data_IF_937829596608
#
_entry.id   IF_937829596608
#
_cell.length_a   1.000
_cell.length_b   1.000
_cell.length_c   1.000
_cell.angle_alpha   90.00
_cell.angle_beta   90.00
_cell.angle_gamma   90.00
#
_symmetry.space_group_name_H-M   'P 1'
#
loop_
_entity.id
_entity.type
_entity.pdbx_description
1 polymer ?
#
# COMPACT_ATOMS: atom_id res chain seq x y z
N UNK A 1 6.27 0.30 -14.67
CA UNK A 1 6.99 -0.49 -13.92
C UNK A 1 7.92 -1.50 -14.52
N UNK A 2 9.31 -1.47 -14.66
CA UNK A 2 10.09 -2.50 -15.12
C UNK A 2 10.83 -1.28 -15.93
N UNK A 3 10.47 -0.08 -16.33
CA UNK A 3 11.63 1.43 -16.88
C UNK A 3 12.88 1.78 -15.71
N UNK A 4 13.88 2.03 -17.08
CA UNK A 4 15.14 2.36 -16.00
C UNK A 4 14.98 3.55 -16.04
N UNK A 5 14.75 4.38 -14.92
CA UNK A 5 14.49 6.06 -14.88
C UNK A 5 16.03 6.37 -14.07
N UNK A 6 16.63 7.38 -14.58
CA UNK A 6 17.50 8.22 -13.73
C UNK A 6 16.98 9.60 -13.36
N UNK A 7 16.97 9.57 -11.91
CA UNK A 7 16.72 11.06 -11.16
C UNK A 7 18.03 11.43 -10.88
N UNK A 8 18.27 12.69 -11.41
CA UNK A 8 19.07 13.56 -10.97
C UNK A 8 18.71 14.34 -9.77
N UNK A 9 19.62 15.02 -8.84
CA UNK A 9 19.34 16.19 -7.62
C UNK A 9 20.40 16.46 -7.38
N UNK A 10 20.52 17.74 -6.83
CA UNK A 10 22.15 18.49 -6.28
C UNK A 10 22.18 18.26 -5.19
N UNK A 11 21.13 17.16 -4.42
CA UNK A 11 21.69 16.60 -2.93
C UNK A 11 20.06 15.51 -2.85
N UNK A 12 21.10 14.37 -2.63
CA UNK A 12 20.49 13.07 -2.31
C UNK A 12 20.39 12.92 -0.44
N UNK A 13 19.37 13.73 0.22
CA UNK A 13 19.34 13.15 1.36
C UNK A 13 19.65 11.67 1.68
N UNK A 14 20.10 11.40 2.94
CA UNK A 14 20.19 9.83 3.46
C UNK A 14 18.72 9.54 3.94
N UNK A 15 17.99 10.42 4.24
CA UNK A 15 15.98 9.98 4.34
C UNK A 15 15.87 9.28 3.14
N UNK A 16 15.51 10.30 2.19
CA UNK A 16 15.22 10.03 0.87
C UNK A 16 15.95 8.58 0.01
N UNK A 17 17.07 8.62 0.11
CA UNK A 17 18.13 7.47 0.00
C UNK A 17 17.22 5.91 0.69
N UNK A 18 17.72 6.13 1.76
CA UNK A 18 17.24 4.82 2.92
C UNK A 18 15.24 4.51 2.43
N UNK A 19 14.98 5.90 2.36
CA UNK A 19 13.28 5.22 2.08
C UNK A 19 13.43 4.72 0.89
N UNK A 20 13.77 5.08 -0.36
CA UNK A 20 13.55 4.31 -1.47
C UNK A 20 14.04 2.69 -1.67
N UNK A 21 15.21 2.49 -0.45
CA UNK A 21 15.56 1.01 -0.60
C UNK A 21 14.71 0.42 0.19
N UNK A 22 13.59 1.35 1.30
CA UNK A 22 13.02 0.18 2.05
C UNK A 22 11.87 -0.02 1.56
N UNK A 23 11.46 1.19 0.69
CA UNK A 23 9.90 0.61 0.26
C UNK A 23 10.36 -0.03 -1.14
N UNK A 24 11.44 0.09 -1.73
CA UNK A 24 11.98 -1.50 -2.59
C UNK A 24 11.91 -2.53 -1.53
N UNK A 25 12.09 -3.04 -0.89
CA UNK A 25 11.83 -3.91 0.28
C UNK A 25 10.61 -4.43 1.29
N UNK A 26 9.41 -3.80 0.76
CA UNK A 26 8.71 -3.37 1.33
C UNK A 26 7.53 -4.22 0.92
N UNK A 27 6.86 -5.21 1.78
CA UNK A 27 6.38 -6.04 1.45
C UNK A 27 4.55 -5.61 1.04
N UNK A 28 4.52 -4.75 -0.17
CA UNK A 28 3.74 -4.11 -1.18
C UNK A 28 2.54 -5.87 -1.43
N UNK A 29 1.95 -6.03 -0.69
CA UNK A 29 1.10 -7.26 -1.22
C UNK A 29 0.18 -7.19 -2.01
N UNK A 30 0.28 -6.60 -3.44
CA UNK A 30 -1.36 -6.89 -3.89
C UNK A 30 -1.01 -8.56 -4.70
N UNK A 31 -2.09 -8.87 -4.55
CA UNK A 31 -2.12 -10.10 -4.94
C UNK A 31 -2.93 -9.73 -6.56
N UNK A 32 -2.23 -10.47 -7.75
CA UNK A 32 -2.49 -10.23 -8.69
C UNK A 32 -3.03 -11.47 -9.41
N UNK A 33 -4.04 -11.39 -9.63
CA UNK A 33 -5.26 -12.54 -10.36
C UNK A 33 -5.49 -12.31 -12.18
N UNK A 34 -4.39 -12.84 -12.99
CA UNK A 34 -5.10 -12.47 -14.29
C UNK A 34 -5.65 -13.95 -14.51
N UNK A 35 -6.85 -13.88 -15.66
CA UNK A 35 -7.78 -15.22 -15.79
C UNK A 35 -8.78 -14.60 -16.92
N UNK A 36 -9.06 -15.93 -17.74
CA UNK A 36 -10.17 -15.91 -18.76
C UNK A 36 -10.47 -17.23 -18.91
N UNK A 37 -11.47 -17.68 -19.41
CA UNK A 37 -11.72 -18.79 -19.57
C UNK A 37 -11.26 -20.01 -19.41
N UNK A 38 -9.83 -20.39 -20.43
CA UNK A 38 -8.91 -20.92 -20.65
C UNK A 38 -7.67 -21.29 -19.35
N UNK A 39 -7.42 -20.38 -18.65
CA UNK A 39 -6.33 -20.27 -17.98
C UNK A 39 -6.40 -19.10 -16.96
N UNK A 40 -5.56 -18.92 -16.03
CA UNK A 40 -5.55 -18.22 -14.80
C UNK A 40 -3.64 -17.99 -14.68
N UNK A 41 -3.18 -17.05 -13.75
CA UNK A 41 -1.85 -16.69 -13.01
C UNK A 41 -2.08 -15.98 -11.80
N UNK A 42 -2.07 -16.34 -11.07
CA UNK A 42 -2.05 -15.92 -9.84
C UNK A 42 -0.37 -15.47 -8.96
N UNK A 43 -0.02 -14.17 -9.13
CA UNK A 43 1.55 -13.73 -8.52
C UNK A 43 1.73 -12.35 -7.84
N UNK A 44 2.19 -12.81 -6.81
CA UNK A 44 2.91 -11.29 -5.85
C UNK A 44 3.97 -10.74 -6.17
N UNK A 45 4.02 -9.53 -6.23
CA UNK A 45 5.01 -8.59 -6.44
C UNK A 45 6.07 -8.95 -5.12
N UNK A 46 7.62 -9.41 -5.55
CA UNK A 46 8.65 -9.81 -4.54
C UNK A 46 9.57 -8.74 -4.56
N UNK A 47 11.05 -8.83 -3.70
CA UNK A 47 12.20 -7.58 -3.62
C UNK A 47 12.81 -7.82 -5.10
N UNK A 48 12.54 -8.41 -5.69
CA UNK A 48 12.92 -8.49 -7.34
C UNK A 48 12.39 -8.78 -8.56
N UNK A 49 11.16 -7.99 -8.84
CA UNK A 49 10.00 -8.31 -9.84
C UNK A 49 9.15 -9.23 -8.84
N UNK A 50 8.69 -10.12 -9.51
CA UNK A 50 7.19 -11.04 -9.20
C UNK A 50 7.70 -12.18 -9.69
N UNK A 51 6.77 -12.98 -8.03
CA UNK A 51 6.76 -13.73 -8.50
C UNK A 51 5.45 -14.72 -8.64
N UNK A 52 5.36 -15.82 -9.40
CA UNK A 52 4.04 -16.29 -9.73
C UNK A 52 3.96 -17.41 -8.71
N UNK A 53 2.56 -17.38 -8.36
CA UNK A 53 2.34 -18.60 -7.41
C UNK A 53 1.75 -19.64 -8.08
N UNK A 54 1.02 -19.22 -8.81
CA UNK A 54 -0.01 -20.32 -9.70
C UNK A 54 0.34 -19.53 -11.25
N UNK A 55 0.15 -20.80 -12.28
CA UNK A 55 -0.29 -20.68 -13.66
C UNK A 55 -1.05 -22.03 -14.39
N UNK A 56 -1.87 -21.64 -14.54
CA UNK A 56 -2.77 -23.12 -14.87
C UNK A 56 -3.82 -22.64 -16.25
N UNK A 57 -3.96 -23.95 -17.12
CA UNK A 57 -4.99 -23.73 -18.02
C UNK A 57 -6.54 -24.26 -17.12
N UNK A 58 -7.43 -24.11 -17.43
CA UNK A 58 -8.83 -24.48 -16.71
C UNK A 58 -9.78 -25.33 -18.09
N UNK A 59 -10.25 -26.50 -17.58
CA UNK A 59 -10.58 -27.61 -18.31
C UNK A 59 -11.72 -26.75 -18.59
N UNK A 60 -11.79 -26.45 -20.03
CA UNK A 60 -12.83 -25.25 -21.14
C UNK A 60 -13.12 -26.87 -21.95
N UNK A 61 -13.91 -27.55 -21.49
CA UNK A 61 -14.74 -28.86 -22.15
C UNK A 61 -15.85 -28.35 -23.19
N UNK A 62 -16.27 -27.23 -22.71
CA UNK A 62 -17.46 -26.41 -23.18
C UNK A 62 -17.79 -24.88 -22.73
N UNK A 63 -18.37 -24.09 -23.08
CA UNK A 63 -18.40 -22.77 -22.44
C UNK A 63 -19.76 -22.73 -21.87
N UNK A 64 -20.27 -24.14 -21.52
CA UNK A 64 -21.55 -23.67 -20.84
C UNK A 64 -21.73 -23.37 -19.40
N UNK A 65 -22.67 -23.02 -18.76
CA UNK A 65 -22.71 -22.15 -17.21
C UNK A 65 -22.12 -23.02 -16.07
N UNK A 66 -22.61 -24.68 -16.22
CA UNK A 66 -21.82 -25.55 -15.44
C UNK A 66 -19.76 -25.11 -15.33
N UNK A 67 -19.78 -25.53 -16.83
CA UNK A 67 -18.10 -25.40 -17.05
C UNK A 67 -17.75 -23.87 -16.18
N UNK A 68 -18.45 -23.39 -16.75
CA UNK A 68 -17.80 -21.71 -16.30
C UNK A 68 -17.76 -21.49 -14.65
N UNK A 69 -18.59 -22.03 -14.24
CA UNK A 69 -19.14 -21.85 -12.35
C UNK A 69 -18.03 -22.94 -12.13
N UNK A 70 -17.95 -23.95 -12.10
CA UNK A 70 -16.81 -24.73 -11.63
C UNK A 70 -15.47 -24.56 -12.00
N UNK A 71 -15.06 -23.84 -12.66
CA UNK A 71 -14.08 -23.20 -13.77
C UNK A 71 -13.41 -22.14 -12.69
N UNK A 72 -14.42 -20.93 -12.58
CA UNK A 72 -14.82 -19.87 -11.40
C UNK A 72 -14.32 -20.45 -9.64
N UNK A 73 -14.84 -21.44 -9.61
CA UNK A 73 -15.04 -22.09 -8.30
C UNK A 73 -13.31 -22.55 -7.46
N UNK A 74 -12.62 -22.99 -9.07
CA UNK A 74 -11.71 -23.08 -8.76
C UNK A 74 -10.71 -22.17 -9.00
N UNK A 75 -10.69 -21.22 -9.59
CA UNK A 75 -10.19 -19.59 -9.23
C UNK A 75 -10.14 -19.43 -7.61
N UNK A 76 -11.32 -19.37 -7.31
CA UNK A 76 -11.80 -18.26 -5.89
C UNK A 76 -11.02 -19.11 -5.10
N UNK A 77 -11.32 -20.72 -4.74
CA UNK A 77 -10.44 -21.12 -3.78
C UNK A 77 -9.12 -21.25 -3.68
N UNK A 78 -8.53 -21.16 -4.56
CA UNK A 78 -7.14 -20.92 -4.95
C UNK A 78 -6.70 -19.48 -4.34
N UNK A 79 -7.29 -18.62 -5.05
CA UNK A 79 -6.81 -17.03 -4.27
C UNK A 79 -7.36 -16.93 -3.14
N UNK A 80 -8.27 -17.58 -2.38
CA UNK A 80 -8.46 -17.81 -1.02
C UNK A 80 -7.58 -18.47 -0.29
N UNK A 81 -7.10 -19.83 -1.00
CA UNK A 81 -5.57 -20.16 -0.07
C UNK A 81 -3.79 -18.98 -0.21
N UNK A 82 -4.44 -18.33 -1.15
CA UNK A 82 -3.35 -17.80 -1.23
C UNK A 82 -3.27 -16.42 -0.43
N UNK A 83 -5.13 -15.49 -0.24
CA UNK A 83 -5.14 -15.04 0.81
C UNK A 83 -4.73 -15.10 1.79
N UNK A 84 -5.26 -16.41 2.63
CA UNK A 84 -4.60 -16.92 3.59
C UNK A 84 -3.35 -16.95 4.29
N UNK A 85 -2.50 -17.45 2.78
CA UNK A 85 -1.00 -17.61 3.45
C UNK A 85 -0.02 -16.21 3.06
N UNK A 86 -0.59 -15.37 2.26
CA UNK A 86 0.28 -13.95 1.80
C UNK A 86 -0.28 -12.86 2.67
N UNK A 87 -1.61 -12.77 3.36
CA UNK A 87 -2.19 -11.63 3.92
C UNK A 87 -2.15 -10.35 3.00
N UNK A 88 -2.86 -10.66 1.80
CA UNK A 88 -2.40 -9.66 1.11
C UNK A 88 -3.53 -7.93 1.38
N UNK A 89 -2.79 -7.17 0.79
CA UNK A 89 -3.91 -5.73 1.60
C UNK A 89 -4.54 -5.29 0.59
N UNK A 90 -4.62 -6.00 -0.80
CA UNK A 90 -5.46 -5.48 -2.32
C UNK A 90 -5.49 -6.74 -2.62
N UNK A 91 -6.64 -7.09 -3.84
CA UNK A 91 -6.64 -8.06 -4.70
C UNK A 91 -6.81 -7.73 -6.21
N UNK A 92 -6.27 -7.72 -6.89
CA UNK A 92 -6.54 -7.36 -8.53
C UNK A 92 -6.41 -8.53 -9.36
N UNK A 93 -7.82 -8.30 -9.70
CA UNK A 93 -8.43 -9.51 -10.69
C UNK A 93 -8.04 -8.29 -12.14
N UNK A 94 -7.50 -8.93 -13.22
CA UNK A 94 -7.78 -8.81 -14.49
C UNK A 94 -7.87 -9.61 -15.71
N UNK A 95 -8.52 -9.45 -16.55
CA UNK A 95 -8.85 -10.61 -17.69
C UNK A 95 -9.57 -10.30 -19.04
N UNK A 96 -9.27 -10.88 -20.19
CA UNK A 96 -10.32 -10.26 -21.07
C UNK A 96 -11.97 -10.74 -20.83
N UNK A 97 -12.58 -10.24 -21.19
CA UNK A 97 -14.14 -10.27 -21.20
C UNK A 97 -14.48 -10.66 -19.36
N UNK A 98 -15.67 -11.15 -19.32
CA UNK A 98 -16.40 -10.97 -18.29
C UNK A 98 -16.09 -11.74 -17.16
N UNK A 99 -15.21 -12.83 -17.40
CA UNK A 99 -15.18 -13.66 -16.33
C UNK A 99 -14.60 -13.47 -14.66
N UNK A 100 -13.70 -12.64 -14.94
CA UNK A 100 -13.15 -11.85 -13.81
C UNK A 100 -14.14 -11.30 -12.84
N UNK A 101 -15.26 -10.51 -13.33
CA UNK A 101 -16.35 -10.36 -12.65
C UNK A 101 -17.19 -11.57 -12.10
N UNK A 102 -17.28 -12.22 -12.67
CA UNK A 102 -17.75 -13.22 -11.68
C UNK A 102 -16.64 -14.08 -10.36
N UNK A 103 -15.88 -14.06 -11.13
CA UNK A 103 -14.78 -14.43 -10.02
C UNK A 103 -14.80 -13.37 -9.07
N UNK A 104 -14.82 -12.15 -8.89
CA UNK A 104 -14.80 -11.17 -8.05
C UNK A 104 -15.92 -11.17 -7.21
N UNK A 105 -17.11 -11.54 -7.59
CA UNK A 105 -18.51 -11.29 -7.02
C UNK A 105 -18.24 -12.93 -6.27
N UNK A 106 -17.89 -13.53 -6.52
CA UNK A 106 -17.92 -14.89 -5.76
C UNK A 106 -16.82 -14.87 -4.33
N UNK A 107 -15.79 -14.05 -4.46
CA UNK A 107 -14.71 -13.73 -3.61
C UNK A 107 -16.12 -12.58 -2.28
N UNK A 108 -15.85 -13.74 -1.31
CA UNK A 108 -16.17 -13.08 0.36
C UNK A 108 -15.05 -12.94 1.41
N UNK A 109 -14.05 -11.96 0.68
CA UNK A 109 -13.50 -11.55 1.47
C UNK A 109 -13.60 -10.61 2.62
N UNK A 110 -13.17 -10.76 3.57
CA UNK A 110 -13.30 -9.56 4.95
C UNK A 110 -12.40 -8.79 4.62
N UNK A 111 -12.04 -7.31 4.54
CA UNK A 111 -10.71 -6.27 4.79
C UNK A 111 -10.31 -6.62 4.07
N UNK A 112 -10.59 -7.07 2.86
CA UNK A 112 -9.64 -7.02 1.58
C UNK A 112 -10.01 -6.47 0.59
N UNK A 113 -10.08 -5.42 -0.52
CA UNK A 113 -10.37 -4.14 -1.21
C UNK A 113 -10.15 -5.72 -2.40
N UNK A 114 -11.09 -5.81 -3.29
CA UNK A 114 -10.62 -6.39 -4.58
C UNK A 114 -10.87 -5.35 -5.81
N UNK A 115 -10.09 -5.05 -6.59
CA UNK A 115 -9.87 -4.64 -7.82
C UNK A 115 -10.02 -4.95 -8.96
N UNK A 116 -10.23 -4.70 -10.12
CA UNK A 116 -11.01 -5.15 -11.10
C UNK A 116 -10.11 -4.37 -12.49
N UNK A 117 -9.91 -5.01 -13.33
CA UNK A 117 -9.07 -4.35 -14.75
C UNK A 117 -9.25 -5.27 -15.76
N UNK A 118 -9.77 -5.07 -16.83
CA UNK A 118 -8.94 -5.63 -18.36
C UNK A 118 -7.68 -6.23 -18.76
N UNK A 119 -7.61 -6.59 -19.24
CA UNK A 119 -6.22 -7.10 -19.85
C UNK A 119 -6.19 -7.37 -21.17
N UNK A 120 -5.19 -7.62 -22.09
CA UNK A 120 -5.31 -8.23 -23.31
C UNK A 120 -5.06 -10.02 -23.25
N UNK A 121 -4.66 -10.39 -22.61
CA UNK A 121 -4.95 -11.79 -22.49
C UNK A 121 -4.67 -12.37 -20.92
N UNK A 122 -4.69 -13.77 -20.48
CA UNK A 122 -4.53 -14.71 -19.18
C UNK A 122 -3.38 -14.77 -18.95
N UNK A 123 -2.51 -14.15 -20.26
CA UNK A 123 -1.16 -14.86 -19.82
C UNK A 123 -0.05 -14.11 -19.50
N UNK A 124 1.11 -14.22 -19.13
CA UNK A 124 2.29 -13.21 -18.69
C UNK A 124 2.42 -12.16 -19.96
N UNK A 125 2.22 -11.99 -21.09
CA UNK A 125 1.71 -10.71 -21.75
C UNK A 125 0.66 -9.74 -21.16
N UNK A 126 -0.55 -10.71 -20.59
CA UNK A 126 -1.46 -9.76 -19.61
C UNK A 126 -1.15 -9.60 -18.24
N UNK A 127 -0.15 -10.17 -17.64
CA UNK A 127 0.85 -9.42 -16.53
C UNK A 127 1.60 -8.53 -16.22
N UNK A 128 2.31 -8.47 -17.76
CA UNK A 128 3.45 -7.78 -18.05
C UNK A 128 2.63 -6.15 -18.21
N UNK A 129 1.13 -6.48 -18.82
CA UNK A 129 0.61 -5.19 -18.76
C UNK A 129 -0.04 -4.17 -17.67
N UNK A 130 -1.07 -5.37 -17.05
CA UNK A 130 -1.17 -4.90 -15.69
C UNK A 130 -0.32 -4.04 -14.84
N UNK A 131 1.21 -3.94 -15.01
CA UNK A 131 2.05 -3.95 -14.00
C UNK A 131 2.36 -2.53 -14.54
N UNK A 132 2.09 -1.96 -15.87
CA UNK A 132 2.70 -0.52 -16.23
C UNK A 132 1.46 -0.03 -15.94
N UNK A 133 0.05 -0.32 -15.42
CA UNK A 133 -0.76 0.00 -15.90
C UNK A 133 -0.82 0.89 -14.19
N UNK A 134 -1.49 2.34 -14.53
CA UNK A 134 -1.78 3.41 -13.33
C UNK A 134 -2.40 2.59 -12.01
N UNK A 135 -3.66 1.47 -12.58
CA UNK A 135 -4.45 0.95 -11.32
C UNK A 135 -3.29 0.38 -10.26
N UNK A 136 -2.13 -0.20 -10.36
CA UNK A 136 -1.23 -0.72 -9.27
C UNK A 136 -0.91 0.29 -8.02
N UNK A 137 -0.52 2.01 -9.28
CA UNK A 137 -0.44 2.48 -7.98
C UNK A 137 -1.40 3.44 -7.35
N UNK A 138 -2.46 3.54 -8.16
CA UNK A 138 -3.92 4.22 -7.72
C UNK A 138 -4.32 2.73 -6.29
N UNK A 139 -3.67 1.48 -5.99
CA UNK A 139 -4.36 0.57 -5.06
C UNK A 139 -3.51 0.74 -3.82
N UNK A 140 -1.73 0.75 -4.54
CA UNK A 140 -0.79 1.62 -3.43
C UNK A 140 -1.54 2.17 -2.54
N UNK A 141 -1.80 4.04 -3.15
CA UNK A 141 -2.27 5.27 -2.73
C UNK A 141 -3.72 4.84 -2.13
N UNK A 142 -4.31 3.72 -2.18
CA UNK A 142 -5.47 4.12 -1.47
C UNK A 142 -5.37 2.84 -0.42
N UNK A 143 -4.40 2.08 -0.24
CA UNK A 143 -4.28 1.22 0.78
C UNK A 143 -3.24 2.34 1.76
N UNK A 144 -2.06 3.09 1.11
CA UNK A 144 -1.84 4.09 2.41
C UNK A 144 -2.74 4.72 2.79
N UNK A 145 -3.87 5.63 2.17
CA UNK A 145 -4.56 6.30 2.49
C UNK A 145 -5.27 6.24 3.54
N UNK A 146 -5.87 4.75 3.11
CA UNK A 146 -6.88 3.61 4.72
C UNK A 146 -6.00 3.55 5.76
N UNK A 147 -4.23 3.44 5.93
CA UNK A 147 -3.68 3.09 6.91
C UNK A 147 -3.75 4.33 7.35
N UNK A 148 -3.44 5.89 6.92
CA UNK A 148 -3.80 6.99 7.20
C UNK A 148 -4.91 7.50 8.29
N UNK A 149 -6.36 7.28 7.38
CA UNK A 149 -7.33 7.30 8.06
C UNK A 149 -7.48 7.09 9.82
N UNK A 150 -7.13 5.76 9.45
CA UNK A 150 -7.26 4.60 10.94
C UNK A 150 -6.23 5.09 11.89
N UNK A 151 -4.73 5.48 11.30
CA UNK A 151 -4.20 6.02 12.53
C UNK A 151 -4.46 7.63 12.72
N UNK A 152 -4.75 8.23 11.75
CA UNK A 152 -5.29 9.30 12.68
C UNK A 152 -6.64 9.35 14.02
N UNK A 153 -7.75 8.32 13.24
CA UNK A 153 -9.25 8.52 13.79
C UNK A 153 -7.91 7.43 15.24
N UNK A 154 -7.19 6.44 15.25
CA UNK A 154 -6.65 6.04 16.77
C UNK A 154 -6.35 7.25 16.88
N UNK A 155 -5.36 8.17 16.55
CA UNK A 155 -4.71 9.38 17.33
C UNK A 155 -5.91 10.02 17.88
N UNK A 156 -6.57 10.54 17.35
CA UNK A 156 -8.38 11.29 18.00
C UNK A 156 -8.68 10.64 19.20
N UNK A 157 -8.59 9.45 19.54
CA UNK A 157 -9.38 8.59 20.06
C UNK A 157 -8.41 8.86 21.45
N UNK A 158 -6.89 8.74 21.54
CA UNK A 158 -5.97 8.96 22.16
C UNK A 158 -6.21 10.21 22.64
N UNK A 159 -6.08 11.62 22.19
CA UNK A 159 -6.33 12.77 22.36
C UNK A 159 -7.22 13.10 23.28
N UNK A 160 -8.38 12.12 23.13
CA UNK A 160 -9.51 12.19 24.45
C UNK A 160 -9.56 11.39 25.65
N UNK A 161 -9.03 10.61 25.18
CA UNK A 161 -8.62 9.07 26.43
C UNK A 161 -7.52 9.36 27.22
N UNK A 162 -6.16 9.70 26.74
CA UNK A 162 -4.79 9.77 27.20
C UNK A 162 -4.04 10.59 26.13
N UNK A 163 -3.86 12.08 26.06
CA UNK A 163 -4.08 12.91 25.56
C UNK A 163 -2.34 12.92 25.89
N UNK A 164 -1.58 12.12 26.78
CA UNK A 164 -0.36 12.18 27.13
C UNK A 164 0.72 11.08 26.38
N UNK A 165 -0.08 10.40 25.30
CA UNK A 165 -0.17 9.35 23.98
C UNK A 165 0.29 10.12 22.77
N UNK A 166 -0.29 11.33 22.76
CA UNK A 166 -0.16 12.00 21.69
C UNK A 166 0.43 13.18 21.32
N UNK A 167 1.60 13.88 20.45
CA UNK A 167 1.94 14.47 20.28
C UNK A 167 1.84 15.12 19.01
N UNK A 168 1.86 16.81 18.87
CA UNK A 168 1.78 17.23 17.19
C UNK A 168 3.02 18.57 17.48
N UNK A 169 2.84 19.06 16.19
CA UNK A 169 4.10 20.22 16.47
C UNK A 169 5.45 19.61 16.28
N UNK A 170 6.30 20.45 15.30
CA UNK A 170 7.42 20.00 14.56
C UNK A 170 8.33 20.17 15.92
N UNK A 171 8.32 20.87 16.91
CA UNK A 171 9.04 21.02 18.07
C UNK A 171 8.48 19.59 19.16
N UNK A 172 7.49 19.45 19.53
CA UNK A 172 7.44 18.17 20.75
C UNK A 172 6.92 16.82 19.88
N UNK A 173 6.89 16.71 18.45
CA UNK A 173 7.01 15.30 18.21
C UNK A 173 8.76 15.64 17.68
N UNK A 174 9.79 16.59 17.42
CA UNK A 174 11.35 16.14 17.14
C UNK A 174 11.70 16.18 18.60
N UNK A 175 11.26 16.33 20.02
CA UNK A 175 11.57 16.26 21.16
C UNK A 175 11.53 14.35 21.56
N UNK A 176 10.20 14.33 21.21
CA UNK A 176 9.32 12.86 20.90
C UNK A 176 10.58 11.26 20.30
N UNK A 177 10.78 12.08 19.25
CA UNK A 177 11.49 11.61 18.12
C UNK A 177 13.35 11.13 18.38
N UNK A 178 13.49 11.81 18.67
CA UNK A 178 14.93 12.04 19.86
C UNK A 178 14.99 10.85 20.74
N UNK A 179 14.08 10.67 21.84
CA UNK A 179 13.71 10.08 22.84
C UNK A 179 13.52 8.11 22.53
N UNK A 180 13.14 8.13 21.01
CA UNK A 180 12.55 7.11 20.58
C UNK A 180 10.75 6.41 21.04
N UNK A 181 10.31 7.42 21.41
CA UNK A 181 8.90 7.62 21.88
C UNK A 181 7.82 7.60 20.89
N UNK A 182 8.05 7.68 20.04
CA UNK A 182 6.70 7.79 18.73
C UNK A 182 6.90 6.23 18.42
N UNK A 183 5.91 5.91 18.18
CA UNK A 183 5.14 4.36 17.47
C UNK A 183 4.72 4.42 16.23
N UNK A 184 3.85 5.71 16.01
CA UNK A 184 3.61 5.61 14.44
C UNK A 184 3.58 7.58 14.81
N UNK A 185 3.93 8.35 13.08
CA UNK A 185 4.06 9.69 12.96
C UNK A 185 3.20 9.85 11.66
N UNK A 186 2.55 10.65 11.77
CA UNK A 186 1.95 11.29 10.30
C UNK A 186 2.21 12.21 9.96
N UNK A 187 2.73 12.77 8.66
CA UNK A 187 2.79 14.13 8.35
C UNK A 187 2.49 14.33 7.08
N UNK A 188 1.67 15.46 6.39
CA UNK A 188 1.35 16.01 5.28
C UNK A 188 2.22 16.57 4.33
N UNK A 189 2.33 15.69 3.19
CA UNK A 189 3.47 15.79 1.72
C UNK A 189 3.72 17.24 1.82
N UNK A 190 3.45 18.22 2.05
CA UNK A 190 3.90 19.70 1.98
C UNK A 190 4.88 19.94 2.94
N UNK A 191 4.85 19.29 3.68
CA UNK A 191 6.04 19.40 4.59
C UNK A 191 7.54 18.94 4.56
N UNK A 192 7.34 18.08 3.61
CA UNK A 192 8.53 17.09 2.88
C UNK A 192 8.82 17.88 1.35
N UNK A 193 7.80 18.13 0.80
CA UNK A 193 7.86 19.19 -0.43
C UNK A 193 8.29 20.55 -0.89
N UNK A 194 7.87 21.28 0.62
CA UNK A 194 8.41 22.94 1.04
C UNK A 194 9.32 23.11 0.50
N UNK A 195 9.61 24.59 -0.26
CA UNK A 195 10.63 25.48 -0.73
C UNK A 195 11.56 26.04 0.36
N UNK A 196 11.12 25.34 1.55
CA UNK A 196 12.35 25.77 2.71
C UNK A 196 12.66 24.72 2.89
N UNK A 197 14.28 24.46 2.51
CA UNK A 197 15.27 23.64 2.71
C UNK A 197 15.32 23.76 4.32
N UNK A 198 15.83 24.51 5.04
CA UNK A 198 15.84 24.33 6.45
C UNK A 198 14.74 23.53 7.13
N UNK A 199 13.90 23.87 7.06
CA UNK A 199 12.49 22.78 7.65
C UNK A 199 12.11 21.63 6.80
N UNK A 200 12.54 21.67 5.59
CA UNK A 200 12.47 20.22 5.13
C UNK A 200 13.66 19.37 5.58
N UNK A 201 15.01 20.11 5.58
CA UNK A 201 15.79 18.96 6.50
C UNK A 201 15.37 18.62 8.02
N UNK A 202 15.20 19.71 8.61
CA UNK A 202 14.36 18.96 9.95
C UNK A 202 13.35 17.74 10.34
N UNK A 203 12.77 18.55 8.95
CA UNK A 203 11.40 17.14 9.48
C UNK A 203 11.81 15.70 8.55
N UNK A 204 12.94 15.55 7.59
CA UNK A 204 13.63 14.91 6.96
C UNK A 204 14.47 14.10 8.04
N UNK A 205 14.82 14.53 8.95
CA UNK A 205 15.89 14.06 10.39
C UNK A 205 14.70 13.81 11.48
N UNK A 206 13.76 14.34 11.93
CA UNK A 206 13.00 13.91 12.49
C UNK A 206 11.96 12.39 11.83
N UNK A 207 11.66 12.03 10.68
CA UNK A 207 11.60 10.58 10.09
C UNK A 207 12.21 9.78 10.21
N UNK A 208 13.63 10.37 9.64
CA UNK A 208 14.90 9.44 9.82
C UNK A 208 14.90 8.66 11.10
N UNK A 209 14.89 9.69 12.49
CA UNK A 209 14.72 9.00 13.28
C UNK A 209 13.49 8.10 14.05
N UNK A 210 12.91 8.53 14.00
CA UNK A 210 11.37 7.69 14.11
C UNK A 210 11.96 6.13 13.26
N UNK A 211 11.92 6.31 12.03
CA UNK A 211 12.41 4.69 11.50
C UNK A 211 13.56 3.91 11.94
N UNK A 212 15.05 5.06 12.57
CA UNK A 212 15.06 4.49 13.14
C UNK A 212 15.29 3.53 13.90
N UNK A 213 14.64 4.13 14.80
CA UNK A 213 13.72 3.40 16.19
C UNK A 213 12.88 2.66 15.98
N UNK A 214 12.46 2.47 14.81
CA UNK A 214 11.20 1.38 14.29
C UNK A 214 9.69 1.53 14.62
N UNK A 215 9.84 3.32 14.59
CA UNK A 215 8.86 3.55 14.80
C UNK A 215 8.17 3.79 13.01
N UNK A 216 6.45 3.99 12.62
CA UNK A 216 6.09 3.95 11.55
C UNK A 216 5.58 5.40 11.00
N UNK A 217 6.18 5.23 9.40
CA UNK A 217 6.38 6.78 8.85
C UNK A 217 5.24 6.66 8.34
N UNK A 218 3.91 7.93 8.14
CA UNK A 218 2.71 7.68 7.32
C UNK A 218 3.01 9.13 7.01
N UNK A 219 3.35 9.08 5.41
CA UNK A 219 2.72 10.61 4.48
C UNK A 219 1.68 10.60 4.43
N UNK A 220 0.80 11.54 4.44
CA UNK A 220 -0.09 11.85 4.05
C UNK A 220 -0.53 12.79 2.84
N UNK A 221 -1.01 12.06 1.94
CA UNK A 221 -1.21 12.69 0.75
C UNK A 221 -2.28 14.09 0.92
N UNK A 222 -1.97 14.96 -0.16
CA UNK A 222 -3.13 16.12 -0.09
C UNK A 222 -4.51 15.66 -0.68
N UNK A 223 -4.59 14.45 -1.19
CA UNK A 223 -5.61 14.47 -2.30
C UNK A 223 -6.63 13.76 -0.77
N UNK A 224 -5.51 12.71 0.12
CA UNK A 224 -6.32 12.22 1.64
C UNK A 224 -6.95 12.80 2.32
N UNK A 225 -8.58 12.45 2.97
CA UNK A 225 -9.90 13.11 3.34
C UNK A 225 -9.19 14.08 4.91
N UNK A 226 -8.34 12.95 5.14
CA UNK A 226 -7.25 13.36 6.70
C UNK A 226 -6.22 14.67 6.58
N UNK A 227 -6.15 15.17 5.26
CA UNK A 227 -4.62 15.98 5.15
C UNK A 227 -5.28 17.41 5.73
N UNK A 228 -6.16 17.68 5.61
CA UNK A 228 -7.13 18.87 6.23
C UNK A 228 -7.14 18.88 7.37
N UNK A 229 -7.33 17.46 8.21
CA UNK A 229 -7.44 17.73 9.53
C UNK A 229 -6.25 17.10 10.22
N UNK A 230 -4.96 17.09 9.93
CA UNK A 230 -3.67 16.72 10.33
C UNK A 230 -3.15 17.85 9.93
N UNK A 231 -3.83 18.71 9.09
CA UNK A 231 -2.92 20.08 8.80
C UNK A 231 -3.48 21.31 9.81
N UNK A 232 -4.51 20.75 10.85
CA UNK A 232 -5.34 21.69 11.93
C UNK A 232 -4.60 21.35 13.02
N UNK A 233 -4.19 20.38 12.86
CA UNK A 233 -2.79 19.51 14.12
C UNK A 233 -1.58 20.08 13.87
N UNK A 234 -1.34 21.09 13.05
CA UNK A 234 0.44 21.84 12.65
C UNK A 234 1.07 20.78 11.46
N UNK A 235 -0.06 19.78 10.72
CA UNK A 235 0.92 19.22 9.78
C UNK A 235 1.60 17.62 10.19
N UNK A 236 2.17 17.71 11.41
CA UNK A 236 2.83 16.66 11.77
C UNK A 236 2.10 15.69 13.20
N UNK A 237 2.59 14.54 13.34
CA UNK A 237 1.56 13.93 14.42
C UNK A 237 2.33 12.84 14.85
N UNK A 238 2.35 12.74 15.95
CA UNK A 238 3.09 11.42 16.85
C UNK A 238 2.33 10.55 17.74
N UNK A 239 1.78 9.70 17.55
CA UNK A 239 1.34 8.24 18.59
C UNK A 239 2.44 7.73 19.16
N UNK A 240 2.25 8.16 20.76
CA UNK A 240 3.68 7.78 21.34
C UNK A 240 3.41 6.19 22.04
N UNK A 241 4.55 5.69 22.36
CA UNK A 241 4.66 4.03 23.21
C UNK A 241 4.32 4.06 24.42
N UNK A 242 4.82 5.14 24.89
CA UNK A 242 4.98 5.31 26.44
C UNK A 242 4.89 7.28 26.15
N UNK A 243 4.30 7.51 27.73
CA UNK A 243 3.97 8.88 27.66
C UNK A 243 5.38 9.45 28.03
N UNK A 244 5.65 10.79 27.55
CA UNK A 244 6.81 12.05 27.50
C UNK A 244 6.14 12.67 28.64
N UNK A 245 6.82 12.89 29.70
CA UNK A 245 6.80 14.22 30.70
C UNK A 245 7.34 15.50 30.52
#
# INVERSE_FOLDING_TARGET
IGDEIVIIKDHWSKYAVDRIYKQAKSKNNILIVIVDFDEYIIAIPYEQGIKILSEKNLKSISDDEITVERNAEEVVNEIQSFTDQYHPNAILIAGPGFFKEIIAKKLNLKNVNIYIDSVSSATRAGLNEILRRDIIDKIMSDYEISKGIKYMEKALELLTKQPNLVVYGVEHVKNASEMGAIDIILVIEDMISNTDEEKRIEIEKILEDVENKRGEVILVPKESPIYYQLKSLTGILGILRFSIN
#
